data_IF_737107321227
#
_entry.id   IF_737107321227
#
_cell.length_a   1.000
_cell.length_b   1.000
_cell.length_c   1.000
_cell.angle_alpha   90.00
_cell.angle_beta   90.00
_cell.angle_gamma   90.00
#
_symmetry.space_group_name_H-M   'P 1'
#
loop_
_entity.id
_entity.type
_entity.pdbx_description
1 polymer ?
#
# COMPACT_ATOMS: atom_id res chain seq x y z
N UNK A 1 -22.34 -18.73 -18.24
CA UNK A 1 -22.45 -18.21 -16.63
C UNK A 1 -21.20 -18.36 -16.20
N UNK A 2 -20.18 -17.28 -16.19
CA UNK A 2 -19.07 -17.32 -14.79
C UNK A 2 -19.06 -18.45 -13.83
N UNK A 3 -18.24 -18.60 -13.00
CA UNK A 3 -18.67 -19.36 -11.43
C UNK A 3 -18.07 -17.99 -10.84
N UNK A 4 -19.19 -18.05 -9.54
CA UNK A 4 -19.02 -16.84 -8.34
C UNK A 4 -17.20 -16.85 -8.39
N UNK A 5 -16.83 -17.56 -7.72
CA UNK A 5 -15.47 -17.38 -7.06
C UNK A 5 -14.62 -18.53 -6.99
N UNK A 6 -13.30 -18.64 -7.16
CA UNK A 6 -12.56 -19.74 -6.62
C UNK A 6 -11.40 -19.33 -5.67
N UNK A 7 -11.04 -20.04 -4.93
CA UNK A 7 -9.81 -19.66 -4.06
C UNK A 7 -8.26 -20.17 -4.54
N UNK A 8 -7.53 -19.27 -4.49
CA UNK A 8 -6.09 -19.32 -5.19
C UNK A 8 -4.78 -19.43 -4.50
N UNK A 9 -4.36 -20.27 -4.36
CA UNK A 9 -3.28 -20.64 -3.56
C UNK A 9 -2.00 -20.68 -3.97
N UNK A 10 -1.13 -19.69 -4.09
CA UNK A 10 0.46 -19.63 -4.57
C UNK A 10 0.86 -20.74 -3.94
N UNK A 11 1.80 -21.80 -4.61
CA UNK A 11 2.03 -23.52 -3.89
C UNK A 11 3.00 -23.08 -4.59
N UNK A 12 4.24 -22.69 -3.63
CA UNK A 12 5.55 -22.99 -4.52
C UNK A 12 6.57 -23.82 -3.42
N UNK A 13 6.38 -23.70 -2.08
CA UNK A 13 7.14 -24.80 -1.80
C UNK A 13 7.07 -26.39 -1.51
N UNK A 14 8.37 -26.94 -1.35
CA UNK A 14 8.14 -28.64 -1.96
C UNK A 14 7.86 -29.31 -0.72
N UNK A 15 7.73 -28.72 0.66
CA UNK A 15 7.63 -29.22 2.12
C UNK A 15 6.81 -27.89 2.44
N UNK A 16 5.92 -28.17 2.98
CA UNK A 16 5.09 -27.03 4.34
C UNK A 16 5.59 -26.70 5.28
N UNK A 17 5.72 -25.99 5.89
CA UNK A 17 6.64 -25.86 7.17
C UNK A 17 4.94 -26.06 7.73
N UNK A 18 5.02 -26.03 9.46
CA UNK A 18 3.66 -26.47 10.13
C UNK A 18 3.09 -25.94 9.54
N UNK A 19 3.22 -24.41 9.88
CA UNK A 19 2.21 -23.60 10.04
C UNK A 19 1.38 -23.12 8.59
N UNK A 20 1.99 -23.41 7.62
CA UNK A 20 1.74 -23.36 5.64
C UNK A 20 0.84 -24.77 5.96
N UNK A 21 0.80 -25.38 6.64
CA UNK A 21 0.17 -26.79 6.95
C UNK A 21 -1.02 -26.41 7.31
N UNK A 22 -0.83 -25.78 8.62
CA UNK A 22 -2.18 -25.47 9.69
C UNK A 22 -3.04 -24.49 8.45
N UNK A 23 -2.46 -23.49 7.84
CA UNK A 23 -2.85 -22.53 6.80
C UNK A 23 -3.66 -23.37 5.90
N UNK A 24 -3.01 -24.22 4.73
CA UNK A 24 -3.59 -25.12 4.10
C UNK A 24 -4.79 -25.81 4.22
N UNK A 25 -4.53 -26.67 5.69
CA UNK A 25 -5.83 -27.73 6.08
C UNK A 25 -6.94 -26.85 6.38
N UNK A 26 -6.53 -25.47 7.49
CA UNK A 26 -7.84 -24.70 7.49
C UNK A 26 -8.56 -24.41 6.44
N UNK A 27 -7.68 -23.68 5.36
CA UNK A 27 -8.38 -23.80 3.71
C UNK A 27 -9.33 -24.33 3.49
N UNK A 28 -8.83 -25.59 3.58
CA UNK A 28 -9.69 -27.06 2.73
C UNK A 28 -10.62 -27.23 3.54
N UNK A 29 -10.66 -27.32 4.97
CA UNK A 29 -12.06 -27.26 5.44
C UNK A 29 -12.89 -26.22 5.95
N UNK A 30 -12.96 -25.18 5.49
CA UNK A 30 -13.45 -23.57 5.92
C UNK A 30 -14.09 -23.54 4.44
N UNK A 31 -12.94 -23.88 3.73
CA UNK A 31 -13.43 -23.43 1.90
C UNK A 31 -13.43 -23.98 0.98
N UNK A 32 -13.62 -25.72 1.39
CA UNK A 32 -13.46 -26.98 0.80
C UNK A 32 -14.65 -27.08 -0.01
N UNK A 33 -15.67 -26.05 0.34
CA UNK A 33 -17.13 -25.98 -1.13
C UNK A 33 -17.05 -25.11 -2.28
N UNK A 34 -15.47 -24.26 -2.39
CA UNK A 34 -15.30 -23.72 -3.15
C UNK A 34 -14.12 -24.33 -4.56
N UNK A 35 -13.98 -23.93 -5.52
CA UNK A 35 -12.95 -24.46 -6.38
C UNK A 35 -12.05 -23.65 -5.44
N UNK A 36 -10.92 -24.67 -5.34
CA UNK A 36 -9.38 -24.60 -5.04
C UNK A 36 -8.31 -24.87 -6.04
N UNK A 37 -7.86 -23.66 -6.50
CA UNK A 37 -6.78 -23.76 -7.51
C UNK A 37 -5.31 -23.38 -7.11
N UNK A 38 -4.63 -24.29 -7.13
CA UNK A 38 -3.47 -24.62 -6.92
C UNK A 38 -2.21 -23.66 -7.57
N UNK A 39 -1.92 -22.65 -7.75
CA UNK A 39 -0.73 -22.14 -8.90
C UNK A 39 0.54 -22.29 -8.37
N UNK A 40 1.08 -23.14 -9.42
CA UNK A 40 1.89 -24.20 -9.12
C UNK A 40 3.28 -23.90 -10.55
N UNK A 41 4.62 -23.83 -10.16
CA UNK A 41 5.67 -24.00 -11.16
C UNK A 41 5.95 -24.97 -12.22
N UNK A 42 5.91 -24.63 -13.34
CA UNK A 42 6.28 -25.60 -14.13
C UNK A 42 7.05 -26.86 -13.91
N UNK A 43 8.29 -26.63 -13.13
CA UNK A 43 9.22 -27.34 -13.14
C UNK A 43 8.96 -28.37 -11.93
N UNK A 44 7.14 -28.33 -10.97
CA UNK A 44 6.99 -29.08 -9.34
C UNK A 44 6.57 -29.92 -9.86
N UNK A 45 7.36 -31.49 -9.91
CA UNK A 45 6.84 -32.41 -10.24
C UNK A 45 5.54 -32.96 -9.47
N UNK A 46 4.50 -33.68 -10.46
CA UNK A 46 3.49 -33.85 -9.91
C UNK A 46 3.36 -34.57 -8.78
N UNK A 47 4.32 -35.39 -8.39
CA UNK A 47 4.29 -36.09 -7.40
C UNK A 47 4.35 -35.34 -5.85
N UNK A 48 4.70 -34.41 -6.00
CA UNK A 48 5.14 -33.58 -4.98
C UNK A 48 3.76 -32.06 -4.50
N UNK A 49 2.53 -32.77 -5.41
CA UNK A 49 0.93 -31.90 -5.48
C UNK A 49 0.76 -32.70 -4.28
N UNK A 50 -0.10 -31.88 -3.30
CA UNK A 50 -0.88 -32.54 -2.35
C UNK A 50 -1.88 -33.52 -2.68
N UNK A 51 -1.91 -34.18 -1.73
CA UNK A 51 -2.66 -35.36 -2.47
C UNK A 51 -4.22 -35.78 -1.86
N UNK A 52 -4.46 -34.19 -2.15
CA UNK A 52 -6.41 -34.35 -1.75
C UNK A 52 -7.30 -34.17 -2.79
N UNK A 53 -8.54 -34.92 -2.97
CA UNK A 53 -9.22 -34.65 -4.06
C UNK A 53 -9.71 -33.63 -4.28
N UNK A 54 -10.35 -33.37 -5.41
CA UNK A 54 -10.61 -32.08 -6.05
C UNK A 54 -10.24 -30.78 -6.35
N UNK A 55 -8.52 -30.71 -6.13
CA UNK A 55 -7.78 -29.50 -6.29
C UNK A 55 -7.80 -29.22 -7.71
N UNK A 56 -7.63 -28.32 -8.12
CA UNK A 56 -7.18 -27.63 -9.39
C UNK A 56 -5.78 -27.42 -9.67
N UNK A 57 -5.04 -27.34 -10.39
CA UNK A 57 -3.87 -27.07 -10.46
C UNK A 57 -3.77 -25.62 -12.00
N UNK A 58 -3.24 -24.80 -11.83
CA UNK A 58 -2.48 -23.72 -13.08
C UNK A 58 -0.78 -23.59 -12.99
N UNK A 59 -0.50 -23.93 -13.95
CA UNK A 59 0.60 -24.54 -13.98
C UNK A 59 1.23 -23.07 -14.65
N UNK A 60 1.99 -22.26 -14.06
CA UNK A 60 2.53 -21.07 -14.29
C UNK A 60 3.99 -21.06 -14.65
N UNK A 61 4.88 -20.21 -15.24
CA UNK A 61 5.82 -20.28 -15.49
C UNK A 61 7.19 -20.20 -14.11
N UNK A 62 8.05 -20.79 -14.02
CA UNK A 62 8.74 -20.57 -12.61
C UNK A 62 9.28 -19.50 -12.47
N UNK A 63 9.56 -18.61 -13.36
CA UNK A 63 10.52 -17.08 -13.33
C UNK A 63 9.31 -16.40 -12.21
N UNK A 64 7.89 -16.99 -12.48
CA UNK A 64 6.93 -15.94 -11.76
C UNK A 64 6.27 -16.26 -9.94
N UNK A 65 7.57 -17.31 -9.65
CA UNK A 65 7.57 -18.12 -8.06
C UNK A 65 8.67 -17.92 -7.91
N UNK A 66 9.91 -17.16 -8.10
CA UNK A 66 10.80 -17.42 -7.67
C UNK A 66 11.38 -16.65 -6.42
N UNK A 67 11.01 -15.30 -6.62
CA UNK A 67 10.50 -14.65 -5.39
C UNK A 67 9.87 -13.71 -5.09
N UNK A 68 9.78 -12.72 -4.06
CA UNK A 68 8.68 -11.85 -3.27
C UNK A 68 8.56 -10.64 -4.69
N UNK A 69 9.55 -10.35 -5.34
CA UNK A 69 9.75 -9.83 -6.34
C UNK A 69 8.97 -9.93 -7.86
N UNK A 70 9.38 -11.44 -7.95
CA UNK A 70 8.63 -12.23 -9.06
C UNK A 70 7.24 -12.47 -8.87
N UNK A 71 6.51 -13.03 -7.53
CA UNK A 71 5.37 -12.70 -7.39
C UNK A 71 4.71 -11.14 -7.95
N UNK A 72 5.48 -10.26 -6.76
CA UNK A 72 4.65 -8.69 -7.16
C UNK A 72 4.22 -8.77 -8.83
N UNK A 73 5.14 -8.59 -9.63
CA UNK A 73 5.57 -8.69 -11.27
C UNK A 73 4.12 -9.81 -11.56
N UNK A 74 4.08 -10.93 -10.88
CA UNK A 74 3.24 -12.06 -11.54
C UNK A 74 2.12 -10.96 -11.31
N UNK A 75 1.57 -10.66 -10.19
CA UNK A 75 0.46 -10.21 -10.36
C UNK A 75 0.21 -9.23 -10.59
N UNK A 76 0.49 -8.54 -11.29
CA UNK A 76 0.91 -7.39 -12.14
C UNK A 76 0.50 -7.70 -13.63
N UNK A 77 0.72 -9.19 -14.16
CA UNK A 77 0.93 -9.20 -15.35
C UNK A 77 -0.88 -9.66 -15.70
N UNK A 78 -0.87 -9.30 -17.06
CA UNK A 78 -2.75 -9.34 -17.70
C UNK A 78 -2.81 -11.09 -18.15
N UNK A 79 -1.83 -11.81 -18.05
CA UNK A 79 -1.94 -13.48 -18.52
C UNK A 79 -2.28 -13.90 -17.13
N UNK A 80 -2.12 -13.52 -15.70
CA UNK A 80 -2.42 -14.05 -15.11
C UNK A 80 -3.81 -13.80 -14.64
N UNK A 81 -4.24 -12.69 -14.58
CA UNK A 81 -6.26 -13.29 -14.70
C UNK A 81 -6.92 -13.16 -15.88
N UNK A 82 -6.03 -13.54 -17.10
CA UNK A 82 -6.64 -14.06 -18.22
C UNK A 82 -7.04 -15.52 -17.94
N UNK A 83 -6.05 -16.42 -16.75
CA UNK A 83 -5.96 -17.66 -16.72
C UNK A 83 -7.51 -17.74 -15.43
N UNK A 84 -8.13 -16.66 -15.06
CA UNK A 84 -9.17 -17.32 -14.01
C UNK A 84 -10.20 -16.10 -14.42
N UNK A 85 -10.54 -15.54 -15.86
CA UNK A 85 -11.99 -15.73 -16.72
C UNK A 85 -13.25 -16.19 -16.66
N UNK A 86 -12.84 -17.44 -16.16
CA UNK A 86 -14.22 -18.23 -15.83
C UNK A 86 -14.83 -18.01 -14.77
N UNK A 87 -14.23 -17.02 -13.82
CA UNK A 87 -14.52 -16.73 -12.52
C UNK A 87 -15.06 -15.17 -12.29
N UNK A 88 -16.03 -14.96 -11.80
CA UNK A 88 -15.81 -13.42 -11.28
C UNK A 88 -15.09 -13.35 -10.36
N UNK A 89 -14.57 -13.41 -9.20
CA UNK A 89 -13.70 -13.29 -8.21
C UNK A 89 -12.19 -14.51 -8.22
N UNK A 90 -12.01 -14.28 -7.35
CA UNK A 90 -10.48 -14.50 -6.82
C UNK A 90 -10.25 -14.36 -5.37
N UNK A 91 -10.19 -15.58 -4.49
CA UNK A 91 -9.65 -15.51 -2.92
C UNK A 91 -8.18 -15.80 -3.33
N UNK A 92 -6.57 -14.62 -2.95
CA UNK A 92 -5.49 -15.31 -3.23
C UNK A 92 -5.69 -15.45 -1.92
N UNK A 93 -4.99 -16.47 -1.70
CA UNK A 93 -4.59 -17.13 -0.26
C UNK A 93 -3.53 -17.98 -0.24
N UNK A 94 -2.55 -17.04 0.46
CA UNK A 94 -1.00 -17.49 0.22
C UNK A 94 -1.02 -18.41 1.93
N UNK A 95 -0.29 -19.11 2.25
CA UNK A 95 -0.06 -19.90 3.07
C UNK A 95 0.23 -19.62 4.33
N UNK A 96 0.55 -17.99 4.23
CA UNK A 96 0.91 -17.53 5.53
C UNK A 96 -0.77 -16.99 5.83
N UNK A 97 -1.72 -17.21 5.28
CA UNK A 97 -3.07 -17.09 5.79
C UNK A 97 -4.39 -17.73 6.58
N UNK A 98 -4.71 -17.57 7.96
CA UNK A 98 -5.55 -18.17 7.93
C UNK A 98 -7.06 -17.80 8.09
N UNK A 99 -8.28 -18.57 7.93
CA UNK A 99 -9.65 -18.39 7.24
C UNK A 99 -10.41 -18.60 8.71
N UNK A 100 -11.16 -17.75 9.53
CA UNK A 100 -11.97 -17.83 10.73
C UNK A 100 -13.26 -18.48 10.51
N UNK A 101 -13.71 -18.36 9.42
CA UNK A 101 -15.10 -18.90 9.20
C UNK A 101 -15.41 -18.44 7.60
N UNK A 102 -16.32 -19.36 6.74
CA UNK A 102 -16.79 -18.79 5.61
C UNK A 102 -17.86 -18.12 5.52
N UNK A 103 -17.42 -16.90 5.00
CA UNK A 103 -17.96 -15.93 4.40
C UNK A 103 -17.73 -15.34 3.22
N UNK A 104 -17.15 -16.01 2.16
CA UNK A 104 -16.40 -15.57 1.11
C UNK A 104 -17.64 -15.15 -0.06
N UNK A 105 -18.69 -15.94 0.07
CA UNK A 105 -19.90 -15.01 -0.87
C UNK A 105 -20.28 -13.84 -0.12
N UNK A 106 -20.62 -13.68 0.92
CA UNK A 106 -21.04 -12.46 1.77
C UNK A 106 -19.86 -11.36 1.10
N UNK A 107 -18.63 -11.52 0.81
CA UNK A 107 -17.91 -10.32 0.52
C UNK A 107 -17.87 -10.14 -0.65
N UNK A 108 -17.97 -11.19 -1.89
CA UNK A 108 -18.60 -11.61 -3.16
C UNK A 108 -19.51 -10.51 -3.47
N UNK A 109 -20.41 -10.33 -2.88
CA UNK A 109 -21.99 -10.01 -3.14
C UNK A 109 -21.78 -8.20 -2.78
N UNK A 110 -20.86 -8.04 -1.75
CA UNK A 110 -20.47 -6.15 -1.69
C UNK A 110 -20.29 -5.70 -3.08
N UNK A 111 -19.65 -6.49 -3.81
CA UNK A 111 -19.81 -5.91 -5.23
C UNK A 111 -18.32 -5.42 -5.55
N UNK A 112 -17.35 -5.10 -4.54
CA UNK A 112 -16.22 -4.72 -4.84
C UNK A 112 -15.06 -5.02 -6.13
N UNK A 113 -14.26 -4.38 -6.55
CA UNK A 113 -13.10 -5.09 -6.96
C UNK A 113 -11.86 -5.85 -6.79
N UNK A 114 -11.50 -4.89 -5.51
CA UNK A 114 -10.45 -5.13 -4.24
C UNK A 114 -10.74 -5.01 -3.30
N UNK A 115 -10.22 -6.07 -2.02
CA UNK A 115 -10.63 -6.46 -0.76
C UNK A 115 -9.61 -6.88 -0.12
N UNK A 116 -8.76 -6.21 0.85
CA UNK A 116 -7.55 -7.23 1.42
C UNK A 116 -7.64 -6.10 3.02
N UNK A 117 -6.02 -6.29 3.49
CA UNK A 117 -6.58 -6.08 4.85
C UNK A 117 -6.21 -4.11 4.98
N UNK A 118 -6.56 -3.66 6.35
CA UNK A 118 -6.79 -2.47 6.53
C UNK A 118 -4.98 -1.91 6.72
N UNK A 119 -4.40 -1.20 6.14
CA UNK A 119 -3.45 -0.26 6.58
C UNK A 119 -3.74 0.62 7.65
N UNK A 120 -3.65 0.55 8.88
CA UNK A 120 -4.47 1.57 10.31
C UNK A 120 -3.90 2.92 10.07
N UNK A 121 -2.01 3.18 9.46
CA UNK A 121 -1.59 4.33 9.76
C UNK A 121 -1.53 4.44 8.20
N UNK A 122 -2.00 4.07 6.98
CA UNK A 122 -2.47 4.00 6.08
C UNK A 122 -0.43 4.08 5.24
N UNK A 123 -0.71 3.67 3.44
CA UNK A 123 0.43 3.39 2.85
C UNK A 123 0.63 4.36 2.23
N UNK A 124 1.60 5.50 2.58
CA UNK A 124 1.97 6.05 0.73
C UNK A 124 2.53 5.76 -0.14
N UNK A 125 1.75 6.58 -1.44
CA UNK A 125 1.97 5.85 -2.31
C UNK A 125 1.61 7.09 -3.47
N UNK A 126 2.48 7.83 -4.08
CA UNK A 126 1.73 9.07 -4.92
C UNK A 126 2.18 8.74 -6.40
N UNK A 127 1.17 8.41 -7.36
CA UNK A 127 0.73 8.37 -8.80
C UNK A 127 0.13 9.41 -9.10
N UNK A 128 -0.88 9.99 -8.74
CA UNK A 128 -1.19 11.25 -9.40
C UNK A 128 -1.36 12.32 -8.50
N UNK A 129 -2.33 13.59 -8.60
CA UNK A 129 -2.73 14.63 -7.54
C UNK A 129 -3.79 14.63 -7.05
N UNK A 130 -4.53 13.15 -7.19
CA UNK A 130 -5.62 13.18 -6.19
C UNK A 130 -5.92 12.55 -5.29
N UNK A 131 -4.71 11.88 -4.74
CA UNK A 131 -4.53 10.85 -3.72
C UNK A 131 -3.25 10.25 -3.77
N UNK A 132 -3.14 10.46 -2.21
CA UNK A 132 -1.47 9.80 -1.92
C UNK A 132 -1.45 8.83 -0.49
N UNK A 133 -2.60 9.09 -0.18
CA UNK A 133 -2.79 7.45 0.91
C UNK A 133 -3.89 6.59 0.95
N UNK A 134 -3.40 5.20 1.77
CA UNK A 134 -3.82 4.07 1.11
C UNK A 134 -4.20 3.26 2.24
N UNK A 135 -5.40 2.87 2.43
CA UNK A 135 -5.79 2.65 3.73
C UNK A 135 -6.29 0.90 3.63
N UNK A 136 -6.45 -0.13 2.44
CA UNK A 136 -6.60 -1.42 2.20
C UNK A 136 -5.97 -1.82 1.25
N UNK A 137 -4.92 -3.19 1.51
CA UNK A 137 -4.18 -3.33 0.71
C UNK A 137 -4.08 -4.67 1.22
N UNK A 138 -2.89 -5.10 0.89
CA UNK A 138 -2.41 -6.78 1.58
C UNK A 138 -2.89 -7.98 0.51
N UNK A 139 -1.83 -8.26 -0.43
CA UNK A 139 -1.50 -9.01 -1.77
C UNK A 139 -2.16 -10.15 -0.96
N UNK A 140 -2.29 -11.21 -0.22
CA UNK A 140 -1.78 -12.27 0.35
C UNK A 140 -2.86 -13.50 0.98
N UNK A 141 -3.48 -12.52 1.49
CA UNK A 141 -4.86 -12.79 1.46
C UNK A 141 -5.97 -11.87 1.05
N UNK A 142 -6.84 -11.70 0.04
CA UNK A 142 -7.01 -10.66 -0.83
C UNK A 142 -8.52 -11.37 -1.81
N UNK A 143 -9.33 -10.70 -2.15
CA UNK A 143 -10.55 -11.18 -2.49
C UNK A 143 -10.48 -9.74 -4.27
N UNK A 144 -10.06 -10.47 -5.05
CA UNK A 144 -10.23 -9.48 -6.45
C UNK A 144 -11.52 -9.78 -7.83
N UNK A 145 -11.75 -8.87 -8.07
CA UNK A 145 -12.89 -9.40 -8.95
C UNK A 145 -11.75 -9.45 -10.51
N UNK A 146 -11.94 -10.49 -11.31
CA UNK A 146 -11.37 -10.80 -12.48
C UNK A 146 -10.81 -9.77 -13.74
N UNK A 147 -12.26 -9.51 -13.69
CA UNK A 147 -12.61 -8.77 -15.12
C UNK A 147 -11.87 -7.26 -15.03
N UNK A 148 -12.32 -6.68 -13.46
CA UNK A 148 -12.03 -5.26 -12.74
C UNK A 148 -10.38 -5.47 -13.44
N UNK A 149 -9.65 -6.52 -12.46
CA UNK A 149 -8.04 -6.42 -12.90
C UNK A 149 -7.45 -6.53 -13.81
N UNK A 150 -7.96 -7.27 -14.80
CA UNK A 150 -7.68 -7.73 -16.07
C UNK A 150 -7.95 -6.64 -16.71
N UNK A 151 -9.30 -5.95 -17.10
CA UNK A 151 -9.50 -4.18 -17.48
C UNK A 151 -8.48 -3.20 -17.25
N UNK A 152 -7.99 -3.07 -16.11
CA UNK A 152 -7.07 -2.22 -15.65
C UNK A 152 -5.85 -2.31 -16.15
N UNK A 153 -4.90 -3.79 -16.28
CA UNK A 153 -3.89 -4.20 -17.15
C UNK A 153 -3.93 -4.07 -18.58
N UNK A 154 -5.24 -4.06 -19.47
CA UNK A 154 -5.52 -3.44 -20.57
C UNK A 154 -4.49 -2.01 -21.10
N UNK A 155 -4.99 -1.18 -19.82
CA UNK A 155 -5.21 0.58 -20.35
C UNK A 155 -3.68 0.56 -19.67
N UNK A 156 -3.05 0.19 -18.71
CA UNK A 156 -2.28 0.77 -17.62
C UNK A 156 -0.78 -0.37 -17.96
N UNK A 157 0.11 0.81 -18.25
CA UNK A 157 1.37 -0.03 -18.24
C UNK A 157 1.80 -0.44 -16.94
N UNK A 158 2.38 -1.49 -16.67
CA UNK A 158 3.13 -1.67 -15.13
C UNK A 158 5.19 -1.90 -15.27
N UNK A 159 5.50 -1.88 -16.20
CA UNK A 159 6.77 -2.03 -15.96
C UNK A 159 7.86 -0.87 -15.84
N UNK A 160 7.04 -0.24 -14.39
CA UNK A 160 8.07 0.85 -13.87
C UNK A 160 7.76 1.23 -12.84
N UNK A 161 6.37 -0.07 -12.23
CA UNK A 161 5.75 -0.69 -10.87
C UNK A 161 7.19 -0.65 -10.05
N UNK A 162 7.69 0.23 -9.03
CA UNK A 162 8.53 -0.05 -8.11
C UNK A 162 7.87 -0.44 -6.94
N UNK A 163 6.61 -0.30 -6.68
CA UNK A 163 6.18 -0.58 -4.94
C UNK A 163 5.32 -2.20 -5.32
N UNK A 164 5.14 -2.68 -4.06
CA UNK A 164 4.32 -4.42 -4.20
C UNK A 164 2.85 -4.09 -4.96
N UNK A 165 2.46 -4.77 -5.35
CA UNK A 165 1.47 -5.22 -6.04
C UNK A 165 -0.01 -4.63 -5.52
N UNK A 166 -0.13 -5.09 -4.42
CA UNK A 166 -1.06 -4.50 -3.35
C UNK A 166 -1.20 -3.13 -3.31
N UNK A 167 -0.21 -2.09 -2.56
CA UNK A 167 0.16 -0.88 -3.06
C UNK A 167 -0.38 -0.28 -4.33
N UNK A 168 0.22 -1.11 -5.74
CA UNK A 168 -0.40 -0.49 -6.75
C UNK A 168 -2.18 -0.49 -7.42
N UNK A 169 -2.43 -1.79 -6.60
CA UNK A 169 -3.78 -1.97 -6.58
C UNK A 169 -4.83 -1.20 -5.52
N UNK A 170 -4.40 -0.93 -4.40
CA UNK A 170 -5.05 0.22 -3.56
C UNK A 170 -5.20 1.66 -4.32
N UNK A 171 -3.95 1.36 -5.25
CA UNK A 171 -4.12 3.09 -5.69
C UNK A 171 -4.86 3.51 -7.03
N UNK A 172 -5.20 2.41 -7.32
CA UNK A 172 -6.50 2.14 -8.51
C UNK A 172 -7.89 2.67 -7.90
N UNK A 173 -8.06 3.03 -7.11
CA UNK A 173 -9.45 3.85 -6.81
C UNK A 173 -9.74 4.46 -7.63
N UNK A 174 -11.27 4.54 -8.23
CA UNK A 174 -12.10 4.91 -9.00
C UNK A 174 -12.93 5.11 -9.31
N UNK A 175 -13.79 5.68 -10.12
CA UNK A 175 -15.30 5.25 -10.69
C UNK A 175 -15.37 3.95 -11.60
N UNK A 176 -14.73 3.47 -11.78
CA UNK A 176 -14.00 1.94 -12.61
C UNK A 176 -13.62 1.29 -11.80
N UNK A 177 -13.11 1.36 -10.85
CA UNK A 177 -12.22 -0.11 -10.01
C UNK A 177 -12.43 0.61 -8.64
N UNK A 178 -13.07 -0.22 -7.76
CA UNK A 178 -13.70 -0.09 -6.37
C UNK A 178 -12.42 -1.11 -5.42
N UNK A 179 -11.71 -0.65 -4.64
CA UNK A 179 -11.83 -0.94 -3.31
C UNK A 179 -12.20 -0.55 -2.27
N UNK A 180 -12.45 -1.34 -1.52
CA UNK A 180 -13.34 -1.81 -0.27
C UNK A 180 -12.85 -0.76 0.57
N UNK A 181 -13.83 0.05 1.19
CA UNK A 181 -13.56 1.13 2.54
C UNK A 181 -13.36 0.07 3.74
N UNK A 182 -12.66 0.98 4.32
CA UNK A 182 -11.51 0.34 5.32
C UNK A 182 -12.67 -0.56 6.66
N UNK A 183 -14.00 -0.15 6.79
CA UNK A 183 -14.90 -1.02 7.31
C UNK A 183 -15.41 -2.22 7.00
N UNK A 184 -14.98 -2.60 5.73
CA UNK A 184 -14.81 -4.30 5.16
C UNK A 184 -13.84 -4.37 5.12
N UNK A 185 -12.70 -3.97 4.63
CA UNK A 185 -11.53 -4.43 5.14
C UNK A 185 -11.23 -4.81 6.97
N UNK A 186 -11.81 -4.63 7.22
CA UNK A 186 -11.67 -4.71 8.96
C UNK A 186 -12.08 -6.36 9.45
N UNK A 187 -13.46 -6.28 8.92
CA UNK A 187 -14.66 -7.29 8.46
C UNK A 187 -14.09 -8.56 7.63
N UNK A 188 -13.05 -8.70 6.62
CA UNK A 188 -12.37 -8.82 5.81
C UNK A 188 -11.15 -9.86 6.31
N UNK A 189 -10.26 -9.04 6.25
CA UNK A 189 -8.92 -9.41 6.90
C UNK A 189 -8.05 -9.11 7.72
N UNK A 190 -7.28 -9.27 9.08
CA UNK A 190 -6.15 -8.52 9.24
C UNK A 190 -4.68 -9.18 9.10
N UNK A 191 -3.22 -8.11 9.25
CA UNK A 191 -2.25 -8.23 9.20
C UNK A 191 -1.58 -7.66 10.22
N UNK A 192 -1.27 -6.15 10.15
CA UNK A 192 -0.58 -5.41 11.01
C UNK A 192 -2.00 -4.84 11.99
N UNK A 193 -1.20 -4.74 13.50
CA UNK A 193 -1.96 -3.93 14.12
C UNK A 193 -3.05 -4.77 14.94
N UNK A 194 -3.00 -5.99 14.82
CA UNK A 194 -4.18 -6.99 14.98
C UNK A 194 -5.17 -6.53 16.00
N UNK A 195 -4.56 -6.21 16.85
CA UNK A 195 -5.11 -5.81 18.62
C UNK A 195 -6.06 -4.15 17.83
N UNK A 196 -5.85 -3.50 17.56
CA UNK A 196 -6.39 -2.43 17.31
C UNK A 196 -7.39 -2.53 16.00
N UNK A 197 -7.42 -3.18 15.16
CA UNK A 197 -7.89 -3.85 14.20
C UNK A 197 -8.86 -4.70 14.62
N UNK A 198 -9.21 -4.89 15.92
CA UNK A 198 -10.10 -5.98 16.32
C UNK A 198 -10.99 -5.36 17.06
N UNK A 199 -10.30 -4.06 17.80
CA UNK A 199 -11.16 -3.38 18.26
C UNK A 199 -12.00 -2.52 17.52
N UNK A 200 -11.33 -1.98 16.73
CA UNK A 200 -12.18 -1.35 15.42
C UNK A 200 -13.21 -2.36 14.51
N UNK A 201 -13.03 -3.53 14.98
CA UNK A 201 -13.93 -4.10 14.35
C UNK A 201 -14.81 -4.95 15.18
N UNK A 202 -15.22 -3.84 16.23
CA UNK A 202 -15.82 -4.30 17.34
C UNK A 202 -15.80 -5.78 18.37
N UNK A 203 -14.53 -5.79 18.09
CA UNK A 203 -14.59 -7.29 19.15
C UNK A 203 -14.53 -8.46 18.13
N UNK A 204 -15.04 -8.34 17.47
CA UNK A 204 -14.88 -9.47 16.23
C UNK A 204 -13.80 -9.87 15.57
N UNK A 205 -13.68 -11.33 15.36
CA UNK A 205 -12.45 -11.92 14.34
C UNK A 205 -13.01 -11.51 12.86
N UNK A 206 -11.98 -11.46 12.23
CA UNK A 206 -12.35 -11.07 10.78
C UNK A 206 -12.87 -12.22 9.88
N UNK A 207 -12.94 -12.59 8.82
CA UNK A 207 -13.20 -13.33 7.80
C UNK A 207 -11.78 -13.98 7.58
N UNK A 208 -10.77 -13.68 7.55
CA UNK A 208 -9.57 -14.32 7.83
C UNK A 208 -8.50 -12.96 7.94
N UNK A 209 -6.99 -13.70 7.85
CA UNK A 209 -6.10 -13.21 8.65
C UNK A 209 -5.02 -13.31 7.72
N UNK A 210 -3.35 -12.24 7.54
CA UNK A 210 -2.53 -13.11 6.83
C UNK A 210 -1.32 -12.60 7.44
N UNK A 211 0.09 -13.58 7.16
CA UNK A 211 1.21 -13.48 7.85
C UNK A 211 1.22 -13.32 9.36
N UNK A 212 0.16 -14.33 10.01
CA UNK A 212 -0.67 -14.21 11.33
C UNK A 212 1.02 -14.45 12.55
N UNK A 213 1.88 -15.37 11.36
CA UNK A 213 2.91 -16.02 12.50
C UNK A 213 4.07 -14.62 12.72
N UNK A 214 4.15 -13.70 11.41
CA UNK A 214 5.07 -12.12 11.67
C UNK A 214 4.75 -11.44 12.44
N UNK A 215 3.03 -11.38 12.86
CA UNK A 215 2.41 -10.14 13.94
C UNK A 215 1.61 -10.43 14.33
N UNK A 216 1.85 -10.34 15.93
CA UNK A 216 1.82 -10.68 17.39
C UNK A 216 0.51 -11.77 17.64
N UNK A 217 1.41 -12.75 17.07
CA UNK A 217 0.89 -14.22 17.88
C UNK A 217 0.38 -14.51 18.49
N UNK A 218 0.53 -13.71 19.44
CA UNK A 218 0.17 -14.22 21.03
C UNK A 218 -1.49 -13.22 20.89
N UNK A 219 -1.67 -12.77 19.97
CA UNK A 219 -2.97 -12.60 20.30
C UNK A 219 -3.89 -13.52 19.34
N UNK A 220 -3.08 -14.03 18.30
CA UNK A 220 -3.99 -15.22 17.46
C UNK A 220 -3.92 -16.61 18.61
N UNK A 221 -3.07 -16.93 19.07
CA UNK A 221 -2.51 -18.22 19.58
C UNK A 221 -4.16 -18.74 20.63
N UNK A 222 -4.72 -17.81 20.53
CA UNK A 222 -6.19 -18.83 21.76
C UNK A 222 -7.16 -18.89 20.16
N UNK A 223 -7.08 -18.25 19.66
CA UNK A 223 -8.49 -18.84 18.44
C UNK A 223 -7.80 -19.56 17.71
N UNK A 224 -6.27 -19.75 17.66
CA UNK A 224 -6.27 -21.40 16.85
C UNK A 224 -6.36 -22.78 17.96
N UNK A 225 -5.85 -22.60 18.80
CA UNK A 225 -6.09 -23.57 20.41
C UNK A 225 -7.31 -24.22 20.27
N UNK A 226 -8.23 -22.75 20.78
CA UNK A 226 -9.53 -22.96 20.47
C UNK A 226 -10.75 -23.93 19.07
N UNK A 227 -9.58 -23.71 18.25
CA UNK A 227 -9.85 -24.59 16.61
C UNK A 227 -9.19 -25.80 16.82
N UNK A 228 -8.64 -26.07 17.82
CA UNK A 228 -7.59 -27.49 17.81
C UNK A 228 -6.65 -27.27 17.27
N UNK A 229 -5.61 -26.34 17.31
CA UNK A 229 -4.28 -26.00 16.54
C UNK A 229 -2.70 -25.59 17.53
N UNK A 230 -2.40 -26.26 17.62
CA UNK A 230 -1.48 -26.48 18.88
C UNK A 230 -0.23 -26.30 18.17
N UNK A 231 0.59 -25.29 17.84
CA UNK A 231 1.90 -25.00 17.84
C UNK A 231 2.59 -25.52 18.52
N UNK A 232 3.73 -26.55 18.24
CA UNK A 232 4.83 -27.23 18.57
C UNK A 232 6.27 -26.20 18.52
N UNK A 233 6.26 -25.37 17.52
CA UNK A 233 7.71 -24.78 17.61
C UNK A 233 7.73 -23.61 18.33
N UNK A 234 9.11 -22.80 18.22
CA UNK A 234 9.19 -21.29 18.99
C UNK A 234 8.40 -20.12 17.99
N UNK A 235 7.81 -19.54 17.74
CA UNK A 235 7.12 -18.61 17.12
C UNK A 235 7.78 -17.29 17.43
N UNK A 236 8.17 -16.24 16.12
CA UNK A 236 9.48 -15.45 16.56
C UNK A 236 8.66 -14.52 17.23
N UNK A 237 9.09 -13.42 17.93
CA UNK A 237 8.28 -12.52 18.94
C UNK A 237 7.83 -11.46 17.74
N UNK A 238 6.02 -11.59 17.82
CA UNK A 238 5.71 -10.47 16.33
C UNK A 238 6.56 -9.19 16.24
N UNK A 239 6.52 -8.33 14.95
CA UNK A 239 7.08 -7.28 14.48
C UNK A 239 6.38 -6.17 15.06
N UNK A 240 5.20 -6.06 15.42
CA UNK A 240 4.28 -4.85 15.83
C UNK A 240 3.40 -5.09 16.95
N UNK A 241 4.01 -5.85 17.91
CA UNK A 241 4.23 -5.48 19.49
C UNK A 241 4.25 -3.88 20.13
N UNK A 242 3.79 -3.10 19.41
CA UNK A 242 4.04 -2.08 20.02
C UNK A 242 2.88 -1.47 21.22
N UNK A 243 3.46 -0.89 22.30
CA UNK A 243 2.71 -0.67 23.04
C UNK A 243 1.62 0.97 22.58
N UNK A 244 2.15 1.37 21.63
CA UNK A 244 1.57 2.91 21.74
C UNK A 244 1.14 2.54 20.25
N UNK A 245 -0.10 2.77 19.92
CA UNK A 245 -0.16 2.02 18.19
C UNK A 245 -0.64 3.82 17.90
N UNK A 246 -0.21 3.97 16.50
CA UNK A 246 -0.20 5.55 15.79
C UNK A 246 -1.75 5.81 15.66
N UNK A 247 -2.08 7.14 16.18
CA UNK A 247 -3.86 6.97 15.51
C UNK A 247 -4.35 6.63 14.49
N UNK A 248 -5.06 5.93 14.43
CA UNK A 248 -5.52 5.46 13.37
C UNK A 248 -6.25 6.17 11.97
N UNK A 249 -5.68 6.24 10.55
CA UNK A 249 -6.32 6.66 10.05
C UNK A 249 -5.95 8.78 9.58
N UNK A 250 -4.82 9.07 10.60
CA UNK A 250 -4.40 10.55 11.41
C UNK A 250 -2.91 10.17 10.56
N UNK A 251 -2.89 11.43 8.93
CA UNK A 251 -1.47 11.83 8.90
C UNK A 251 -1.56 12.80 7.97
N UNK A 252 -1.30 14.00 8.14
CA UNK A 252 -0.82 15.11 7.37
C UNK A 252 -1.00 15.03 6.40
N UNK A 253 -0.38 13.95 5.20
CA UNK A 253 -1.35 14.09 4.09
C UNK A 253 -3.14 14.21 3.76
N UNK A 254 -3.72 13.84 4.79
CA UNK A 254 -4.78 13.74 4.45
C UNK A 254 -5.54 14.86 4.86
N UNK A 255 -4.96 16.05 5.38
CA UNK A 255 -5.27 17.03 5.46
C UNK A 255 -5.91 17.40 4.65
N UNK A 256 -7.31 18.46 5.50
CA UNK A 256 -8.32 19.19 4.30
C UNK A 256 -7.59 20.05 3.10
N UNK A 257 -7.76 20.55 2.22
CA UNK A 257 -7.22 21.49 1.47
C UNK A 257 -7.43 22.81 2.04
N UNK A 258 -7.88 23.46 2.87
CA UNK A 258 -8.10 24.47 3.62
C UNK A 258 -7.41 24.59 4.98
N UNK A 259 -6.96 23.87 5.60
CA UNK A 259 -5.74 23.10 6.70
C UNK A 259 -4.83 23.58 6.31
N UNK A 260 -4.34 23.17 4.86
CA UNK A 260 -3.20 22.83 4.30
C UNK A 260 -3.01 24.48 3.69
N UNK A 261 -4.24 25.34 3.27
CA UNK A 261 -3.87 26.36 2.96
C UNK A 261 -4.03 27.34 3.98
N UNK A 262 -4.27 27.20 4.99
CA UNK A 262 -4.38 28.19 6.27
C UNK A 262 -2.65 28.27 7.03
N UNK A 263 -2.45 26.66 6.87
CA UNK A 263 -0.42 26.66 7.34
C UNK A 263 -0.37 27.35 6.69
N UNK A 264 0.22 27.12 4.73
CA UNK A 264 0.85 27.45 3.63
C UNK A 264 0.64 28.95 3.79
N UNK A 265 -0.35 29.55 4.15
CA UNK A 265 -0.73 31.14 4.05
C UNK A 265 -0.20 31.83 4.97
N UNK A 266 -0.03 31.25 6.27
CA UNK A 266 0.46 31.24 7.24
C UNK A 266 2.58 31.64 7.23
N UNK A 267 2.89 30.96 6.38
CA UNK A 267 3.90 31.23 5.78
C UNK A 267 4.69 32.19 4.82
N UNK A 268 3.31 32.17 3.44
CA UNK A 268 3.42 32.93 2.30
C UNK A 268 3.55 34.50 2.35
N UNK A 269 2.28 34.58 3.86
CA UNK A 269 2.26 36.16 4.03
C UNK A 269 1.63 36.93 2.57
N UNK A 270 3.23 37.80 2.04
CA UNK A 270 2.86 38.47 0.83
C UNK A 270 3.27 38.04 -0.20
N UNK A 271 4.12 37.14 -0.01
CA UNK A 271 4.81 36.55 -0.99
C UNK A 271 3.68 35.75 -2.41
N UNK A 272 4.79 35.71 -3.19
CA UNK A 272 3.93 35.29 -4.87
C UNK A 272 4.78 34.28 -5.08
N UNK A 273 5.61 33.78 -4.94
CA UNK A 273 6.27 32.56 -5.34
C UNK A 273 6.46 31.12 -4.29
N UNK A 274 6.34 30.00 -4.31
CA UNK A 274 7.19 28.99 -3.40
C UNK A 274 7.84 28.19 -4.23
N UNK A 275 9.37 28.35 -3.89
CA UNK A 275 10.54 27.40 -4.56
C UNK A 275 10.22 26.04 -3.89
N UNK A 276 10.53 24.94 -3.67
CA UNK A 276 10.48 23.69 -3.02
C UNK A 276 11.80 23.49 -3.86
N UNK A 277 12.24 23.33 -3.06
CA UNK A 277 14.01 23.00 -2.82
C UNK A 277 14.42 21.22 -2.60
N UNK A 278 14.16 20.55 -3.37
CA UNK A 278 14.64 19.55 -3.21
C UNK A 278 13.84 18.42 -4.35
N UNK A 279 14.18 17.62 -5.08
CA UNK A 279 13.45 16.83 -5.95
C UNK A 279 12.93 15.51 -5.81
N UNK A 280 13.49 15.05 -4.43
CA UNK A 280 13.40 13.68 -4.31
C UNK A 280 12.10 13.59 -3.37
N UNK A 281 11.48 12.26 -2.79
CA UNK A 281 10.43 11.94 -2.51
C UNK A 281 9.72 12.97 -1.31
N UNK A 282 10.83 13.97 -0.43
CA UNK A 282 10.18 15.19 0.34
C UNK A 282 9.72 16.13 -0.67
N UNK A 283 10.17 16.51 -1.92
CA UNK A 283 10.04 17.15 -2.69
C UNK A 283 8.24 17.18 -3.74
N UNK A 284 8.72 16.15 -3.87
CA UNK A 284 7.51 15.42 -4.57
C UNK A 284 5.80 15.06 -3.44
N UNK A 285 5.90 15.30 -2.08
CA UNK A 285 5.51 15.02 -1.15
C UNK A 285 4.74 16.71 -0.91
N UNK A 286 5.79 17.61 -0.81
CA UNK A 286 5.32 19.34 -0.79
C UNK A 286 4.81 19.89 -2.05
N UNK A 287 5.05 19.09 -3.19
CA UNK A 287 4.17 19.91 -4.74
C UNK A 287 2.86 19.15 -4.40
N UNK A 288 2.94 17.78 -4.02
CA UNK A 288 1.66 17.08 -3.91
C UNK A 288 0.64 18.37 -3.15
N UNK A 289 1.35 18.37 -1.59
CA UNK A 289 0.30 19.30 -0.28
C UNK A 289 0.36 20.95 -1.37
N UNK A 290 0.38 21.57 -1.25
CA UNK A 290 0.68 22.91 -2.12
C UNK A 290 -0.38 22.71 -3.30
N UNK A 291 -0.63 21.65 -4.25
CA UNK A 291 -1.13 21.59 -5.29
C UNK A 291 -2.59 21.20 -4.66
N UNK A 292 -2.52 20.45 -3.93
CA UNK A 292 -3.98 19.68 -3.12
C UNK A 292 -4.32 21.48 -2.60
N UNK A 293 -3.92 22.28 -2.24
CA UNK A 293 -4.41 23.51 -1.35
C UNK A 293 -4.64 24.60 -2.39
N UNK A 294 -4.40 24.27 -3.77
CA UNK A 294 -4.60 25.30 -4.77
C UNK A 294 -3.59 26.24 -5.00
N UNK A 295 -2.64 25.82 -4.56
CA UNK A 295 -1.19 26.57 -4.89
C UNK A 295 -0.82 26.71 -6.13
N UNK A 296 -0.61 27.92 -7.13
CA UNK A 296 0.11 27.71 -8.42
C UNK A 296 0.92 27.84 -8.58
N UNK A 297 1.26 29.06 -8.16
CA UNK A 297 3.08 29.53 -8.33
C UNK A 297 4.11 28.59 -7.59
N UNK A 298 3.79 27.18 -7.92
CA UNK A 298 5.26 26.38 -7.40
C UNK A 298 6.12 26.45 -8.38
N UNK A 299 7.68 26.16 -7.75
CA UNK A 299 8.88 25.93 -8.68
C UNK A 299 9.77 24.95 -7.69
N UNK A 300 10.22 24.06 -8.39
CA UNK A 300 10.97 23.11 -7.87
C UNK A 300 12.49 23.72 -8.09
N UNK A 301 13.48 23.06 -7.53
CA UNK A 301 14.44 23.17 -7.40
C UNK A 301 15.92 22.66 -6.93
N UNK A 302 16.68 21.54 -7.07
CA UNK A 302 17.38 20.94 -7.13
C UNK A 302 18.86 21.46 -7.36
N UNK A 303 19.93 21.14 -6.44
CA UNK A 303 21.71 20.78 -6.88
C UNK A 303 22.11 19.76 -7.28
N UNK A 304 21.45 18.97 -7.81
CA UNK A 304 21.71 17.62 -8.40
C UNK A 304 21.15 18.14 -9.95
N UNK A 305 22.44 18.48 -10.70
CA UNK A 305 22.11 18.53 -12.69
C UNK A 305 21.63 17.56 -12.98
N UNK A 306 21.54 16.34 -12.87
CA UNK A 306 21.01 14.94 -13.38
C UNK A 306 19.51 14.75 -12.71
N UNK A 307 18.96 15.59 -12.32
CA UNK A 307 17.67 15.86 -12.15
C UNK A 307 16.77 16.86 -13.07
N UNK A 308 17.64 17.93 -13.31
CA UNK A 308 16.96 19.30 -13.87
C UNK A 308 16.44 18.86 -15.22
N UNK A 309 15.01 19.55 -15.71
CA UNK A 309 15.01 19.45 -16.53
C UNK A 309 13.40 18.12 -16.74
N UNK A 310 14.06 17.15 -15.97
CA UNK A 310 12.57 16.24 -14.84
C UNK A 310 11.37 17.09 -14.64
N UNK A 311 10.53 16.00 -13.77
CA UNK A 311 9.07 16.71 -13.68
C UNK A 311 9.07 16.49 -12.74
N UNK A 312 8.65 17.17 -11.33
CA UNK A 312 7.48 16.32 -10.21
C UNK A 312 6.23 16.77 -10.45
N UNK A 313 5.13 15.65 -11.52
CA UNK A 313 4.34 16.42 -11.67
C UNK A 313 3.98 17.54 -13.22
N UNK A 314 3.11 18.78 -12.23
CA UNK A 314 3.28 19.65 -13.63
C UNK A 314 4.54 20.59 -13.42
N UNK A 315 5.43 20.53 -12.38
CA UNK A 315 6.60 21.30 -12.00
C UNK A 315 8.05 20.76 -12.26
N UNK A 316 8.34 21.27 -13.34
CA UNK A 316 9.97 21.47 -14.14
C UNK A 316 11.08 21.56 -12.44
N UNK A 317 11.61 20.70 -12.64
CA UNK A 317 13.03 21.07 -12.07
C UNK A 317 14.03 21.54 -11.90
N UNK A 318 14.52 23.07 -11.78
CA UNK A 318 15.19 23.76 -12.58
C UNK A 318 16.96 24.14 -11.25
N UNK A 319 17.14 24.79 -11.89
CA UNK A 319 18.58 25.37 -10.95
C UNK A 319 18.27 26.30 -9.79
N UNK A 320 19.09 26.03 -9.00
CA UNK A 320 18.63 27.34 -7.39
C UNK A 320 19.55 28.80 -7.80
N UNK A 321 20.24 28.46 -8.77
CA UNK A 321 20.80 29.77 -8.98
C UNK A 321 20.02 30.88 -9.11
N UNK A 322 18.88 30.49 -9.97
CA UNK A 322 17.97 31.86 -10.09
C UNK A 322 17.41 32.65 -8.83
N UNK A 323 17.47 32.12 -7.51
CA UNK A 323 17.05 32.31 -6.10
C UNK A 323 17.77 33.57 -6.26
N UNK A 324 18.93 33.65 -6.79
CA UNK A 324 20.22 35.20 -6.60
C UNK A 324 19.27 36.30 -7.38
N UNK A 325 18.74 35.97 -8.13
CA UNK A 325 18.22 37.43 -9.35
C UNK A 325 16.55 37.70 -8.27
N UNK A 326 16.23 36.84 -7.42
CA UNK A 326 14.90 36.90 -7.27
C UNK A 326 14.58 38.11 -5.90
N UNK A 327 12.87 38.58 -5.93
CA UNK A 327 13.23 40.03 -4.56
C UNK A 327 12.46 38.96 -3.65
N UNK A 328 13.29 39.00 -2.31
CA UNK A 328 13.07 38.08 -1.46
C UNK A 328 11.83 38.06 -0.79
N UNK A 329 11.29 39.35 -0.84
CA UNK A 329 10.16 39.37 -0.26
C UNK A 329 8.46 38.90 -1.03
N UNK A 330 9.14 38.46 -2.41
CA UNK A 330 7.94 38.03 -3.29
C UNK A 330 8.31 36.13 -2.78
N UNK A 331 8.89 35.87 -2.54
CA UNK A 331 9.78 34.12 -2.52
C UNK A 331 9.58 33.57 -1.11
N UNK A 332 8.63 32.32 -1.15
CA UNK A 332 9.12 31.20 0.05
C UNK A 332 9.59 30.86 -0.49
N UNK A 333 11.32 30.06 -0.10
CA UNK A 333 11.74 28.87 0.09
C UNK A 333 11.10 27.37 0.88
N UNK A 334 10.72 26.44 0.60
CA UNK A 334 10.22 25.03 1.20
C UNK A 334 11.84 24.07 1.00
N UNK A 335 12.63 24.14 2.11
CA UNK A 335 13.56 22.88 2.05
C UNK A 335 12.72 21.61 1.95
N UNK A 336 12.71 20.85 0.93
CA UNK A 336 12.00 19.46 0.82
C UNK A 336 13.37 18.49 0.47
N UNK A 337 14.30 18.41 1.35
CA UNK A 337 15.16 17.39 1.07
C UNK A 337 15.41 16.39 2.52
N UNK A 338 15.71 14.88 2.37
CA UNK A 338 16.05 14.13 3.58
C UNK A 338 17.73 14.34 4.19
N UNK A 339 18.58 14.46 3.38
CA UNK A 339 19.76 14.46 3.82
C UNK A 339 21.06 15.62 3.84
N UNK A 340 20.60 16.58 3.08
CA UNK A 340 21.15 17.88 2.22
C UNK A 340 20.52 19.18 3.09
N UNK A 341 18.95 19.05 4.29
CA UNK A 341 18.90 20.35 4.35
C UNK A 341 19.76 21.52 5.13
N UNK A 342 20.81 21.05 5.18
CA UNK A 342 21.84 22.12 6.37
C UNK A 342 22.47 22.30 5.51
N UNK A 343 22.64 21.62 4.19
CA UNK A 343 23.82 22.37 3.33
C UNK A 343 22.91 23.48 2.51
N UNK A 344 22.10 23.04 2.24
CA UNK A 344 21.37 23.75 1.20
C UNK A 344 20.76 24.96 2.27
N UNK A 345 19.82 24.98 3.21
CA UNK A 345 20.18 26.08 4.45
C UNK A 345 21.15 27.11 4.20
N UNK A 346 22.73 26.60 4.16
CA UNK A 346 24.45 27.20 4.11
C UNK A 346 23.99 28.14 2.92
N UNK A 347 23.54 27.29 1.54
CA UNK A 347 23.71 27.76 0.53
C UNK A 347 23.10 28.74 0.35
N UNK A 348 21.60 28.70 0.75
CA UNK A 348 20.60 30.18 1.24
C UNK A 348 20.75 31.22 1.69
N UNK A 349 21.52 30.82 2.90
CA UNK A 349 22.00 32.08 4.05
C UNK A 349 23.11 32.83 3.27
N UNK A 350 24.27 32.37 2.24
CA UNK A 350 25.22 33.04 1.45
C UNK A 350 24.23 33.54 0.29
N UNK A 351 22.95 33.65 0.09
CA UNK A 351 22.37 34.17 -0.88
C UNK A 351 21.70 35.08 0.05
N UNK A 352 21.98 34.94 0.98
CA UNK A 352 21.00 36.59 1.95
C UNK A 352 19.35 35.73 2.09
N UNK A 353 19.32 34.93 1.94
CA UNK A 353 17.94 33.92 2.48
C UNK A 353 17.84 33.19 3.70
N UNK A 354 16.69 33.81 4.70
CA UNK A 354 16.96 33.64 6.01
C UNK A 354 16.07 32.30 6.35
N UNK A 355 16.08 31.41 7.52
CA UNK A 355 15.18 30.47 8.17
C UNK A 355 14.49 31.61 8.90
N UNK A 356 13.10 31.32 8.72
CA UNK A 356 12.22 32.36 9.57
C UNK A 356 11.77 33.02 8.83
N UNK A 357 12.30 33.88 7.89
CA UNK A 357 12.30 34.83 7.07
C UNK A 357 11.49 34.32 5.44
N UNK A 358 12.28 34.19 4.60
CA UNK A 358 11.90 33.56 3.51
C UNK A 358 12.01 32.04 3.32
N UNK A 359 13.02 31.20 4.54
CA UNK A 359 13.13 29.76 3.92
C UNK A 359 12.39 28.95 5.09
N UNK A 360 12.09 27.95 5.38
CA UNK A 360 11.48 27.62 5.55
C UNK A 360 11.51 25.92 5.71
N UNK A 361 11.55 24.77 6.17
CA UNK A 361 11.81 23.62 5.91
C UNK A 361 9.90 23.17 5.50
N UNK A 362 10.48 22.01 4.81
CA UNK A 362 9.29 21.40 4.74
C UNK A 362 8.65 20.78 5.78
N UNK A 363 9.60 20.16 6.99
CA UNK A 363 8.91 19.41 8.23
C UNK A 363 7.94 21.17 9.09
N UNK A 364 8.32 21.86 8.90
CA UNK A 364 7.82 23.02 9.42
C UNK A 364 5.95 23.36 8.97
N UNK A 365 5.98 23.30 7.53
CA UNK A 365 4.80 22.99 6.92
C UNK A 365 3.76 22.15 7.53
N UNK A 366 4.54 20.71 7.74
CA UNK A 366 3.74 19.72 7.82
C UNK A 366 3.96 19.48 9.59
N UNK A 367 4.34 20.04 10.34
CA UNK A 367 4.01 20.18 11.88
C UNK A 367 3.45 21.10 11.67
N UNK A 368 2.80 22.09 11.06
CA UNK A 368 1.69 23.16 11.31
C UNK A 368 0.24 22.59 11.12
N UNK A 369 0.64 21.62 9.87
CA UNK A 369 -0.73 20.73 9.36
C UNK A 369 -1.36 19.95 10.69
N UNK A 370 -0.13 19.08 11.11
CA UNK A 370 -0.09 18.09 12.00
C UNK A 370 -0.88 18.52 13.05
N UNK A 371 -0.75 19.82 13.92
CA UNK A 371 -0.83 20.33 14.92
C UNK A 371 -2.53 20.91 14.62
N UNK A 372 -3.14 21.29 13.27
CA UNK A 372 -4.01 21.65 12.95
C UNK A 372 -5.23 20.58 12.34
N UNK A 373 -4.69 19.59 12.45
CA UNK A 373 -5.57 17.79 12.45
C UNK A 373 -6.25 17.88 14.06
#
# INVERSE_FOLDING_TARGET
>A
MKKEVAVVIPYYHYELTEMESISFHRCLNVLGNYPIVLIVPENMGKEKYPPVSGLLFEVVPDEWMESVEAYNRMMLLKDFYRRFLQYEYILVYQLDAFVFSDSLRHFCSYGYDFIGAPWLPGMYYIHDLKRCMWYVGNGGFSLRRVSAFFNVLKTCSTENVMVHEDIFWSSRESEYFHVAPVEIALQFSFERYVRQCYSLNHNHLPFGCHAWEKYDFDFWNPFFEERGYHLSGQIPEGIDIDMEYPAPFLHYLNADSAIIRNCYNGLMEQRQTVYVFGAGRRGSECIWLLRHADVENIRCIDNNMAVWGNRLFDVPVEEPDILKYERKEEILVLIAAKYSENEILRQLKEWKLEYGREVFFYRDLTEKITAGL
#
